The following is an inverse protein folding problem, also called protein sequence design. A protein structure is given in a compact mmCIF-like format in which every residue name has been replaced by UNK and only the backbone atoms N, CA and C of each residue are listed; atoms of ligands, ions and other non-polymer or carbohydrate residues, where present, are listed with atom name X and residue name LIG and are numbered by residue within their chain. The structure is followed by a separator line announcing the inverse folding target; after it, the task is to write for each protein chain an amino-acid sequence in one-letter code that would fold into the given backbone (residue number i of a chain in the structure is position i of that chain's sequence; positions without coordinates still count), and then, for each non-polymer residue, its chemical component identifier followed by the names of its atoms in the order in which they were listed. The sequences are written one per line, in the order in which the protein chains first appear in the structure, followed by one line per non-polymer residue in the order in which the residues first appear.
data_IF_364393250748
#
_entry.id   IF_364393250748
#
_cell.length_a   1.000
_cell.length_b   1.000
_cell.length_c   1.000
_cell.angle_alpha   90.00
_cell.angle_beta   90.00
_cell.angle_gamma   90.00
#
_symmetry.space_group_name_H-M   'P 1'
#
loop_
_entity.id
_entity.type
_entity.pdbx_description
1 polymer ?
#
# COMPACT_ATOMS: atom_id res chain seq x y z
N UNK A 1 18.45 -5.75 -41.66
CA UNK A 1 17.77 -6.37 -40.91
C UNK A 1 18.41 -7.43 -39.75
N UNK A 2 18.65 -7.11 -38.77
CA UNK A 2 19.44 -7.76 -37.53
C UNK A 2 18.39 -8.35 -36.45
N UNK A 3 18.23 -9.49 -36.46
CA UNK A 3 17.45 -10.60 -35.61
C UNK A 3 18.40 -10.59 -34.23
N UNK A 4 17.95 -10.02 -33.27
CA UNK A 4 18.71 -11.01 -31.67
C UNK A 4 17.56 -11.59 -30.83
N UNK A 5 17.59 -12.61 -30.88
CA UNK A 5 16.54 -13.50 -30.02
C UNK A 5 17.94 -13.47 -29.15
N UNK A 6 17.26 -13.70 -27.91
CA UNK A 6 17.75 -14.44 -26.83
C UNK A 6 17.38 -14.16 -25.19
N UNK A 7 17.10 -15.29 -24.70
CA UNK A 7 17.13 -15.78 -23.28
C UNK A 7 16.47 -15.46 -22.12
N UNK A 8 15.81 -15.48 -21.80
CA UNK A 8 14.88 -15.02 -20.41
C UNK A 8 15.58 -16.15 -19.14
N UNK A 9 15.23 -15.87 -18.15
CA UNK A 9 15.58 -16.47 -16.46
C UNK A 9 15.84 -15.62 -15.65
N UNK A 10 15.48 -15.47 -14.36
CA UNK A 10 15.08 -16.50 -13.74
C UNK A 10 13.89 -15.27 -12.36
N UNK A 11 13.19 -16.14 -11.87
CA UNK A 11 12.05 -15.77 -11.11
C UNK A 11 12.64 -16.20 -9.82
N UNK A 12 13.17 -15.00 -8.83
CA UNK A 12 13.45 -14.97 -7.43
C UNK A 12 11.84 -15.17 -6.38
N UNK A 13 11.86 -16.29 -6.32
CA UNK A 13 10.85 -16.95 -5.43
C UNK A 13 11.22 -16.61 -3.78
N UNK A 14 10.90 -15.72 -2.75
CA UNK A 14 10.92 -15.73 -1.90
C UNK A 14 9.56 -15.93 -0.97
N UNK A 15 9.06 -17.49 -0.89
CA UNK A 15 8.24 -18.15 -0.27
C UNK A 15 8.86 -18.32 1.07
N UNK A 16 8.39 -17.41 2.20
CA UNK A 16 8.75 -18.00 3.63
C UNK A 16 7.40 -18.50 4.15
N UNK A 17 6.30 -19.55 4.34
CA UNK A 17 5.39 -19.30 5.03
C UNK A 17 6.85 -19.85 6.55
N UNK A 18 6.26 -19.47 7.70
CA UNK A 18 6.74 -20.10 9.33
C UNK A 18 5.64 -19.11 10.49
N UNK A 19 3.89 -19.20 10.13
CA UNK A 19 3.54 -18.94 11.73
C UNK A 19 3.32 -19.86 12.33
N UNK A 20 3.98 -19.47 13.59
CA UNK A 20 4.09 -20.38 14.77
C UNK A 20 3.31 -19.39 15.86
N UNK A 21 2.13 -19.82 16.62
CA UNK A 21 1.69 -19.14 17.65
C UNK A 21 2.66 -19.73 19.12
N UNK A 22 2.57 -18.84 19.72
CA UNK A 22 3.19 -19.25 21.07
C UNK A 22 2.57 -18.06 21.69
N UNK A 23 1.79 -18.56 22.58
CA UNK A 23 0.80 -18.07 23.91
C UNK A 23 1.40 -18.32 25.01
N UNK A 24 1.64 -17.28 25.73
CA UNK A 24 2.43 -17.67 27.28
C UNK A 24 1.37 -18.44 27.94
N UNK A 25 1.27 -19.17 28.96
CA UNK A 25 0.89 -19.65 30.23
C UNK A 25 1.63 -21.05 30.76
N UNK A 26 1.84 -20.89 31.85
CA UNK A 26 2.35 -21.95 33.11
C UNK A 26 1.00 -22.40 33.87
N UNK A 27 1.18 -23.79 33.14
CA UNK A 27 0.03 -23.96 34.42
C UNK A 27 0.56 -26.09 34.29
N UNK A 28 0.56 -26.70 34.77
CA UNK A 28 0.93 -28.30 35.54
C UNK A 28 -0.12 -28.80 35.89
N UNK A 29 -0.50 -29.55 35.55
CA UNK A 29 -1.37 -30.06 36.71
C UNK A 29 -2.11 -31.63 35.84
N UNK A 30 -2.06 -32.78 35.92
CA UNK A 30 -2.46 -33.71 36.06
C UNK A 30 -3.99 -34.23 36.02
N UNK A 31 -4.88 -34.81 35.48
CA UNK A 31 -5.77 -35.25 35.45
C UNK A 31 -6.28 -36.10 36.30
N UNK A 32 -7.62 -35.67 37.00
CA UNK A 32 -8.06 -37.05 37.72
C UNK A 32 -9.70 -36.41 38.13
N UNK A 33 -10.55 -37.06 37.93
CA UNK A 33 -12.28 -37.59 38.74
C UNK A 33 -13.00 -36.54 39.05
N UNK A 34 -14.31 -36.52 38.36
CA UNK A 34 -15.31 -36.83 38.96
C UNK A 34 -16.40 -35.83 39.70
N UNK A 35 -17.60 -35.46 39.79
CA UNK A 35 -18.33 -35.29 40.46
C UNK A 35 -19.12 -33.93 40.72
N UNK A 36 -20.26 -33.62 40.06
CA UNK A 36 -21.18 -32.71 40.79
C UNK A 36 -21.41 -31.34 40.73
N UNK A 37 -22.61 -31.13 40.18
CA UNK A 37 -23.77 -30.25 40.59
C UNK A 37 -23.95 -29.11 40.33
N UNK A 38 -25.34 -28.58 39.31
CA UNK A 38 -26.10 -27.79 39.16
C UNK A 38 -26.05 -26.10 39.64
N UNK A 39 -25.84 -24.76 39.21
CA UNK A 39 -27.12 -24.02 39.40
C UNK A 39 -27.39 -23.14 38.52
N UNK A 40 -28.71 -23.00 38.15
CA UNK A 40 -29.86 -22.43 37.20
C UNK A 40 -29.50 -20.92 37.05
N UNK A 41 -29.87 -20.27 35.72
CA UNK A 41 -30.79 -18.85 35.53
C UNK A 41 -29.61 -18.46 34.72
N UNK A 42 -29.99 -17.30 33.39
CA UNK A 42 -31.37 -17.21 32.90
C UNK A 42 -31.43 -16.45 31.44
N UNK A 43 -32.81 -16.52 31.14
CA UNK A 43 -33.24 -15.74 29.80
C UNK A 43 -32.65 -14.64 29.54
N UNK A 44 -32.29 -14.53 28.01
CA UNK A 44 -32.74 -13.02 27.76
C UNK A 44 -32.62 -13.87 25.88
N UNK A 45 -33.62 -13.36 25.34
CA UNK A 45 -34.58 -13.24 23.62
C UNK A 45 -33.23 -12.03 23.11
N UNK A 46 -32.92 -12.50 21.80
CA UNK A 46 -32.50 -11.41 20.91
C UNK A 46 -33.01 -11.72 19.63
N UNK A 47 -33.73 -10.73 19.36
CA UNK A 47 -34.52 -10.75 17.83
C UNK A 47 -33.25 -10.37 16.96
N UNK A 48 -32.97 -11.57 15.84
CA UNK A 48 -32.54 -11.43 14.43
C UNK A 48 -33.28 -10.95 13.52
N UNK A 49 -33.59 -9.94 13.08
CA UNK A 49 -33.53 -8.56 12.44
C UNK A 49 -32.82 -9.31 11.33
N UNK A 50 -33.74 -9.08 10.06
CA UNK A 50 -33.04 -9.07 8.59
C UNK A 50 -32.02 -8.93 8.37
N UNK A 51 -30.99 -9.54 8.23
CA UNK A 51 -29.84 -9.07 7.36
C UNK A 51 -29.92 -9.43 5.74
N UNK A 52 -30.68 -7.96 5.07
CA UNK A 52 -30.60 -7.37 3.75
C UNK A 52 -29.21 -7.89 3.09
N UNK A 53 -28.66 -8.91 2.46
CA UNK A 53 -27.76 -9.63 1.44
C UNK A 53 -27.98 -8.33 0.41
N UNK A 54 -26.74 -7.18 0.23
CA UNK A 54 -26.46 -6.95 -0.73
C UNK A 54 -25.03 -7.53 -1.47
N UNK A 55 -25.85 -7.78 -2.78
CA UNK A 55 -24.95 -8.13 -3.45
C UNK A 55 -22.96 -7.66 -3.67
N UNK A 56 -22.19 -8.41 -3.47
CA UNK A 56 -20.31 -8.04 -3.61
C UNK A 56 -20.45 -7.98 -5.30
N UNK A 57 -20.32 -6.38 -5.61
CA UNK A 57 -19.48 -6.27 -6.60
C UNK A 57 -18.34 -5.99 -5.89
N UNK A 58 -17.24 -6.44 -6.53
CA UNK A 58 -15.71 -5.86 -5.70
C UNK A 58 -14.80 -4.68 -6.09
N UNK A 59 -16.06 -3.75 -5.75
CA UNK A 59 -15.58 -2.19 -5.44
C UNK A 59 -15.21 -2.07 -4.19
N UNK A 60 -14.18 -1.86 -3.73
CA UNK A 60 -14.14 -1.31 -2.25
C UNK A 60 -14.78 0.03 -2.17
N UNK A 61 -15.38 -0.26 -0.41
CA UNK A 61 -16.69 0.63 -0.70
C UNK A 61 -16.17 1.90 -0.46
N UNK A 62 -16.91 3.02 -1.22
CA UNK A 62 -16.52 4.17 -1.54
C UNK A 62 -15.81 5.36 -0.08
N UNK A 63 -16.16 4.29 0.84
CA UNK A 63 -15.80 4.65 2.37
C UNK A 63 -14.14 4.62 2.66
N UNK A 64 -13.33 3.74 1.81
CA UNK A 64 -12.35 3.76 1.62
C UNK A 64 -11.56 4.63 0.90
N UNK A 65 -11.69 5.20 0.12
CA UNK A 65 -11.22 5.88 -0.75
C UNK A 65 -11.47 7.60 -0.32
N UNK A 66 -11.79 7.55 0.66
CA UNK A 66 -11.93 8.94 1.81
C UNK A 66 -10.99 9.09 3.09
N UNK A 67 -10.20 10.52 2.99
CA UNK A 67 -9.18 10.36 3.73
C UNK A 67 -9.26 9.56 5.07
N UNK A 68 -10.63 9.37 5.32
CA UNK A 68 -10.87 8.13 6.81
C UNK A 68 -9.90 6.61 6.26
N UNK A 69 -10.56 6.09 4.94
CA UNK A 69 -10.04 4.94 4.74
C UNK A 69 -8.65 5.08 4.35
N UNK A 70 -8.09 5.98 3.86
CA UNK A 70 -6.28 6.55 3.74
C UNK A 70 -5.89 6.41 5.61
N UNK A 71 -6.80 6.99 6.06
CA UNK A 71 -5.88 7.05 7.76
C UNK A 71 -5.77 5.63 8.46
N UNK A 72 -7.36 4.96 7.92
CA UNK A 72 -7.16 3.20 8.21
C UNK A 72 -6.41 2.31 8.00
N UNK A 73 -5.89 2.91 6.60
CA UNK A 73 -4.87 1.84 5.80
C UNK A 73 -3.54 2.02 6.60
N UNK A 74 -3.09 3.60 6.43
CA UNK A 74 -1.92 3.98 7.16
C UNK A 74 -2.11 3.47 8.64
N UNK A 75 -2.69 3.24 9.78
CA UNK A 75 -2.79 2.60 10.88
C UNK A 75 -2.93 1.52 11.23
N UNK A 76 -3.01 0.73 10.01
CA UNK A 76 -2.60 -0.77 10.11
C UNK A 76 -1.11 -1.45 10.76
N UNK A 77 -1.56 -2.62 10.99
CA UNK A 77 -0.10 -2.83 12.56
C UNK A 77 0.69 -3.86 11.19
N UNK A 78 1.82 -3.77 11.05
CA UNK A 78 2.52 -4.44 10.39
C UNK A 78 3.22 -3.55 9.06
N UNK A 79 4.48 -3.20 8.49
CA UNK A 79 4.62 -2.63 7.21
C UNK A 79 3.91 -3.08 6.09
N UNK A 80 4.10 -4.97 5.95
CA UNK A 80 3.68 -5.48 5.07
C UNK A 80 2.34 -5.05 4.65
N UNK A 81 1.51 -5.21 5.32
CA UNK A 81 -0.29 -5.43 5.52
C UNK A 81 -0.55 -3.71 4.23
N UNK A 82 0.25 -2.74 5.54
CA UNK A 82 -0.32 -1.80 4.97
C UNK A 82 0.16 -1.05 3.61
N UNK A 83 1.77 -1.46 3.32
CA UNK A 83 2.36 -1.60 1.47
C UNK A 83 0.61 -1.99 0.93
N UNK A 84 0.12 -3.62 1.03
CA UNK A 84 -0.51 -3.96 0.28
C UNK A 84 -2.11 -3.48 0.13
N UNK A 85 -2.13 -2.93 1.03
CA UNK A 85 -3.44 -2.22 1.30
C UNK A 85 -3.43 -1.04 0.50
N UNK A 86 -2.21 -0.31 0.82
CA UNK A 86 -1.74 1.22 0.06
C UNK A 86 -1.82 0.89 -1.69
N UNK A 87 -1.00 -0.12 -2.27
CA UNK A 87 -1.29 -0.57 -3.52
C UNK A 87 -2.45 -0.78 -4.30
N UNK A 88 -3.40 -1.17 -3.62
CA UNK A 88 -4.68 -1.93 -3.99
C UNK A 88 -5.52 -0.34 -3.76
N UNK A 89 -5.29 0.17 -3.16
CA UNK A 89 -6.23 1.51 -2.99
C UNK A 89 -5.82 2.82 -4.22
N UNK A 90 -4.00 2.55 -4.50
CA UNK A 90 -3.74 3.47 -5.95
C UNK A 90 -4.10 2.85 -6.86
N UNK A 91 -3.94 1.87 -6.85
CA UNK A 91 -4.65 0.74 -7.89
C UNK A 91 -5.95 1.06 -8.36
N UNK A 92 -6.81 1.98 -7.84
CA UNK A 92 -7.91 2.00 -8.12
C UNK A 92 -8.47 3.27 -8.34
N UNK A 93 -7.38 4.26 -8.61
CA UNK A 93 -6.86 5.65 -8.42
C UNK A 93 -7.22 6.18 -9.42
N UNK A 94 -8.41 6.68 -10.33
CA UNK A 94 -8.38 7.98 -11.68
C UNK A 94 -7.28 8.53 -11.98
N UNK A 95 -6.56 8.49 -12.74
CA UNK A 95 -5.61 9.63 -13.27
C UNK A 95 -5.77 11.39 -12.57
N UNK A 96 -7.00 12.03 -12.75
CA UNK A 96 -7.30 13.03 -12.22
C UNK A 96 -7.34 13.17 -10.77
N UNK A 97 -7.15 12.45 -9.68
CA UNK A 97 -7.72 11.56 -8.32
C UNK A 97 -6.18 12.22 -7.75
N UNK A 98 -4.94 11.74 -8.75
CA UNK A 98 -3.67 12.08 -7.86
C UNK A 98 -3.29 13.33 -6.98
N UNK A 99 -3.52 14.56 -8.01
CA UNK A 99 -3.26 15.47 -7.13
C UNK A 99 -4.08 16.11 -5.75
N UNK A 100 -5.56 15.49 -6.13
CA UNK A 100 -6.19 15.12 -4.21
C UNK A 100 -5.66 14.68 -3.45
N UNK A 101 -4.85 13.57 -4.12
CA UNK A 101 -4.55 12.51 -2.92
C UNK A 101 -3.14 12.96 -2.10
N UNK A 102 -2.27 13.41 -3.06
CA UNK A 102 -1.21 14.10 -2.70
C UNK A 102 -1.74 15.28 -1.13
N UNK A 103 -2.51 15.97 -1.38
CA UNK A 103 -2.80 17.00 -0.43
C UNK A 103 -3.45 16.24 0.82
N UNK A 104 -3.99 15.12 0.60
CA UNK A 104 -4.43 14.47 1.53
C UNK A 104 -3.52 13.72 2.34
N UNK A 105 -2.26 13.70 1.59
CA UNK A 105 -0.70 12.85 2.21
C UNK A 105 -0.13 13.63 3.28
N UNK A 106 -0.18 15.17 3.05
CA UNK A 106 0.21 16.23 3.71
C UNK A 106 -0.44 16.56 5.02
N UNK A 107 -1.31 15.96 5.38
CA UNK A 107 -2.17 16.32 6.64
C UNK A 107 -2.03 15.27 7.32
N UNK A 108 -1.20 14.06 7.12
CA UNK A 108 -0.94 12.89 7.63
C UNK A 108 0.73 13.07 8.55
N UNK A 109 0.79 12.33 9.70
CA UNK A 109 2.07 12.38 9.96
C UNK A 109 3.44 11.76 9.32
N UNK A 110 4.36 12.64 9.35
CA UNK A 110 5.45 12.65 8.19
C UNK A 110 5.82 10.88 8.21
N UNK A 111 6.13 10.06 9.55
CA UNK A 111 6.09 8.87 9.22
C UNK A 111 5.43 7.93 8.33
N UNK A 112 4.07 8.11 8.39
CA UNK A 112 3.27 7.99 7.44
C UNK A 112 3.10 8.35 6.24
N UNK A 113 3.07 9.53 5.92
CA UNK A 113 3.29 10.01 4.57
C UNK A 113 4.26 9.70 3.41
N UNK A 114 5.30 9.94 4.06
CA UNK A 114 6.46 9.23 3.34
C UNK A 114 6.78 8.16 2.03
N UNK A 115 6.15 6.87 3.36
CA UNK A 115 5.80 5.85 2.11
C UNK A 115 4.67 6.01 1.37
N UNK A 116 3.69 6.66 1.50
CA UNK A 116 2.29 6.51 0.82
C UNK A 116 2.81 7.98 -0.34
N UNK A 117 3.60 8.58 -0.34
CA UNK A 117 4.50 9.61 -1.53
C UNK A 117 4.63 8.79 -2.21
N UNK A 118 5.81 7.70 -1.95
CA UNK A 118 6.92 7.24 -3.16
C UNK A 118 5.52 6.08 -3.31
N UNK A 119 4.84 5.77 -3.13
CA UNK A 119 3.47 4.71 -3.74
C UNK A 119 2.80 5.15 -4.60
N UNK A 120 2.34 6.60 -3.98
CA UNK A 120 1.33 6.99 -4.89
C UNK A 120 2.29 7.95 -6.03
N UNK A 121 3.46 8.28 -6.24
CA UNK A 121 4.17 9.02 -7.41
C UNK A 121 4.62 7.68 -8.37
N UNK A 122 4.99 6.87 -7.93
CA UNK A 122 5.06 5.44 -8.42
C UNK A 122 3.89 5.15 -9.00
N UNK A 123 2.90 4.95 -8.64
CA UNK A 123 1.75 4.88 -9.69
C UNK A 123 1.30 5.84 -10.69
N UNK A 124 1.54 7.52 -10.34
CA UNK A 124 0.86 8.63 -11.36
C UNK A 124 1.70 8.22 -12.03
N UNK A 125 3.43 7.95 -12.08
CA UNK A 125 4.26 7.63 -13.23
C UNK A 125 4.23 6.67 -13.95
N UNK A 126 3.13 5.41 -13.74
CA UNK A 126 3.05 4.57 -14.74
C UNK A 126 1.68 5.02 -15.61
N UNK A 127 0.96 6.10 -15.22
CA UNK A 127 -0.06 6.84 -16.06
C UNK A 127 0.54 8.24 -16.58
N UNK A 128 1.05 8.90 -16.31
CA UNK A 128 2.03 10.01 -15.87
C UNK A 128 3.04 10.46 -16.10
N UNK A 129 4.25 9.75 -16.41
CA UNK A 129 5.85 9.88 -16.25
C UNK A 129 6.45 11.20 -15.49
N UNK A 130 5.89 12.02 -16.90
CA UNK A 130 6.42 13.69 -16.68
C UNK A 130 5.71 14.47 -15.47
N UNK A 131 4.57 14.33 -15.74
CA UNK A 131 3.83 14.92 -14.71
C UNK A 131 3.58 14.40 -13.51
N UNK A 132 3.90 13.49 -12.35
CA UNK A 132 4.69 12.79 -11.68
C UNK A 132 6.01 13.53 -11.26
N UNK A 133 7.06 13.88 -12.56
CA UNK A 133 8.06 13.78 -12.17
C UNK A 133 8.22 15.79 -11.96
N UNK A 134 7.67 16.37 -12.69
CA UNK A 134 7.49 17.97 -12.44
C UNK A 134 7.20 18.28 -11.21
N UNK A 135 5.83 17.26 -11.18
CA UNK A 135 5.07 17.44 -9.85
C UNK A 135 5.97 17.52 -8.32
N UNK A 136 6.50 16.34 -8.29
CA UNK A 136 7.79 15.78 -7.39
C UNK A 136 8.84 16.93 -6.97
N UNK A 137 9.34 17.51 -8.15
CA UNK A 137 9.69 18.81 -7.78
C UNK A 137 9.44 19.61 -7.12
N UNK A 138 8.07 20.19 -7.11
CA UNK A 138 7.14 21.10 -6.51
C UNK A 138 7.56 21.20 -4.94
N UNK A 139 7.88 19.17 -4.36
CA UNK A 139 7.47 19.08 -3.34
C UNK A 139 8.51 20.10 -1.98
N UNK A 140 8.22 20.39 -0.97
CA UNK A 140 9.63 20.86 -0.17
C UNK A 140 10.54 19.24 0.49
N UNK A 141 11.35 19.79 0.78
CA UNK A 141 11.95 18.13 1.94
C UNK A 141 10.93 17.60 3.19
N UNK A 142 11.11 16.92 3.11
CA UNK A 142 11.82 15.61 2.38
C UNK A 142 10.46 14.84 1.70
N UNK A 143 9.85 15.13 1.28
CA UNK A 143 8.58 14.90 0.58
C UNK A 143 8.92 14.35 -1.06
N UNK A 144 9.51 15.94 -1.27
CA UNK A 144 10.05 16.11 -3.11
C UNK A 144 11.29 14.34 -2.82
N UNK A 145 11.90 13.99 -2.09
CA UNK A 145 13.12 13.24 -2.09
C UNK A 145 11.84 11.64 -2.75
N UNK A 146 10.85 11.60 -1.87
CA UNK A 146 10.68 10.31 -1.81
C UNK A 146 9.29 10.29 -3.06
N UNK A 147 8.81 11.61 -2.99
CA UNK A 147 8.13 11.76 -4.42
C UNK A 147 8.64 11.35 -5.59
N UNK A 148 9.78 12.02 -6.07
CA UNK A 148 11.02 11.92 -6.91
C UNK A 148 11.29 10.43 -6.90
N UNK A 149 11.77 9.79 -6.09
CA UNK A 149 11.85 8.26 -5.82
C UNK A 149 11.11 7.50 -6.43
N UNK A 150 9.94 7.35 -6.60
CA UNK A 150 8.42 6.65 -6.87
C UNK A 150 8.03 7.35 -7.68
N UNK A 151 8.13 8.53 -8.27
CA UNK A 151 8.23 8.78 -9.87
C UNK A 151 9.27 8.20 -10.74
N UNK A 152 10.27 8.37 -10.79
CA UNK A 152 11.35 7.43 -11.28
C UNK A 152 10.87 5.99 -10.92
N UNK A 153 11.06 5.44 -10.14
CA UNK A 153 10.66 3.95 -9.79
C UNK A 153 9.36 3.78 -10.79
N UNK A 154 8.24 3.98 -10.80
CA UNK A 154 6.96 3.79 -11.36
C UNK A 154 7.32 4.33 -12.87
N UNK A 155 7.97 5.33 -13.28
CA UNK A 155 8.83 5.40 -14.67
C UNK A 155 9.45 4.26 -15.40
N UNK A 156 10.86 3.64 -14.28
CA UNK A 156 11.36 2.56 -15.00
C UNK A 156 10.28 1.25 -15.16
N UNK A 157 9.27 0.89 -14.31
CA UNK A 157 8.72 0.06 -14.18
C UNK A 157 7.65 -0.09 -15.38
N UNK A 158 7.41 1.22 -16.17
CA UNK A 158 6.18 1.33 -17.15
C UNK A 158 6.82 1.52 -18.12
N UNK A 159 7.99 2.33 -18.73
CA UNK A 159 8.84 2.47 -19.63
C UNK A 159 10.31 2.67 -19.33
N UNK A 160 11.07 1.76 -18.95
CA UNK A 160 12.56 2.06 -18.97
C UNK A 160 13.26 3.08 -19.92
N UNK A 161 13.03 2.53 -21.25
CA UNK A 161 13.45 3.28 -23.03
C UNK A 161 13.63 4.44 -22.67
N UNK A 162 11.91 5.04 -22.28
CA UNK A 162 11.57 6.44 -22.58
C UNK A 162 12.31 7.29 -20.97
N UNK A 163 12.54 6.62 -19.85
CA UNK A 163 13.57 7.14 -18.52
C UNK A 163 14.80 7.64 -18.95
N UNK A 164 15.15 5.98 -19.77
CA UNK A 164 16.92 6.07 -19.80
C UNK A 164 17.17 7.33 -21.33
N UNK A 165 15.88 7.25 -22.01
CA UNK A 165 16.52 8.68 -23.32
C UNK A 165 15.87 10.04 -22.94
N UNK A 166 15.82 10.22 -21.61
CA UNK A 166 15.04 11.66 -21.23
C UNK A 166 16.59 12.23 -19.90
N UNK A 167 16.74 10.94 -19.62
CA UNK A 167 18.34 11.08 -18.70
C UNK A 167 19.43 10.92 -19.58
N UNK A 168 19.61 10.59 -20.37
CA UNK A 168 20.45 11.23 -21.40
C UNK A 168 20.66 12.28 -22.10
N UNK A 169 19.39 12.34 -22.53
CA UNK A 169 19.50 14.49 -22.90
C UNK A 169 19.17 15.38 -22.00
N UNK A 170 19.18 15.17 -20.30
CA UNK A 170 19.11 15.82 -19.60
C UNK A 170 19.66 14.96 -18.16
N UNK A 171 20.78 15.27 -17.81
CA UNK A 171 21.26 13.68 -16.49
C UNK A 171 21.24 14.49 -15.66
N UNK A 172 21.07 16.33 -15.55
CA UNK A 172 21.11 17.14 -14.62
C UNK A 172 19.86 17.31 -13.78
N UNK A 173 18.46 17.10 -14.63
CA UNK A 173 17.18 17.37 -14.23
C UNK A 173 17.21 16.18 -13.10
N UNK A 174 17.25 14.92 -13.34
CA UNK A 174 17.59 13.75 -12.39
C UNK A 174 18.43 14.07 -11.03
N UNK A 175 19.32 15.13 -11.44
CA UNK A 175 20.07 15.47 -9.82
C UNK A 175 19.36 15.74 -8.17
N UNK A 176 19.46 14.71 -7.49
CA UNK A 176 19.06 14.92 -5.80
C UNK A 176 19.60 16.00 -5.03
N UNK A 177 20.45 16.82 -5.93
CA UNK A 177 21.23 18.28 -5.29
C UNK A 177 20.19 19.26 -5.87
N UNK A 178 20.66 20.21 -5.07
CA UNK A 178 20.32 21.60 -5.18
C UNK A 178 20.58 22.45 -6.11
N UNK A 179 19.71 22.00 -7.81
CA UNK A 179 20.20 22.46 -9.02
C UNK A 179 19.64 21.91 -10.18
N UNK A 180 18.71 20.57 -9.60
CA UNK A 180 18.37 19.49 -10.93
C UNK A 180 16.65 20.25 -10.42
#
# INVERSE_FOLDING_TARGET
MKTSILIGVGALLFGGVGGYLVGNGSDEATPEQNERVDIRSKKSSTNRGSVATVAAGNAIPRATRTSEGLREILSEPGQTSRIMSLLEYYSDLDPSEFEGEVQKLQGLPMSQRMLAMNLLFSRWAENDPKGSWERSQQMGFPEMFMARAGAVSGWAASNPEALAQEYSNDPNEFGMGPGG
#
